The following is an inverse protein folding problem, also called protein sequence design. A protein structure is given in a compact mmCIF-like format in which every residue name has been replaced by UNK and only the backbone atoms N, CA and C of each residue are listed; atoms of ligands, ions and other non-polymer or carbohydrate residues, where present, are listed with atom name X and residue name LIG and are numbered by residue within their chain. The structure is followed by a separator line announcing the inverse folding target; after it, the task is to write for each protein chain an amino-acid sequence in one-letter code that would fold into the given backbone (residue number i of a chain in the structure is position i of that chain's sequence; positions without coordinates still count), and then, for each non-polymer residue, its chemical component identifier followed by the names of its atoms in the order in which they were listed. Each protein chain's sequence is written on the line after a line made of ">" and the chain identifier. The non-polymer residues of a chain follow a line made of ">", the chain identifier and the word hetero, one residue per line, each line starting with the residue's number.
data_IF_807365800615
#
_entry.id   IF_807365800615
#
_cell.length_a   1.000
_cell.length_b   1.000
_cell.length_c   1.000
_cell.angle_alpha   90.00
_cell.angle_beta   90.00
_cell.angle_gamma   90.00
#
_symmetry.space_group_name_H-M   'P 1'
#
loop_
_entity.id
_entity.type
_entity.pdbx_description
1 polymer ?
#
# COMPACT_ATOMS: atom_id res chain seq x y z
N UNK A 1 -27.25 -5.87 16.00
CA UNK A 1 -26.16 -5.22 16.94
C UNK A 1 -25.29 -6.42 17.31
N UNK A 2 -24.93 -7.41 16.87
CA UNK A 2 -23.90 -8.30 17.17
C UNK A 2 -22.68 -7.47 17.83
N UNK A 3 -22.69 -7.02 19.32
CA UNK A 3 -21.54 -6.81 20.01
C UNK A 3 -20.43 -7.88 19.68
N UNK A 4 -18.82 -8.21 19.28
CA UNK A 4 -18.12 -9.10 19.79
C UNK A 4 -18.10 -9.00 21.24
N UNK A 5 -19.19 -10.38 21.71
CA UNK A 5 -18.80 -9.98 22.83
C UNK A 5 -16.84 -10.56 22.96
N UNK A 6 -15.80 -9.95 23.58
CA UNK A 6 -14.78 -10.46 24.20
C UNK A 6 -15.38 -11.66 25.11
N UNK A 7 -14.82 -12.67 24.51
CA UNK A 7 -14.77 -14.11 25.00
C UNK A 7 -13.49 -14.13 25.18
N UNK A 8 -13.16 -12.87 26.90
CA UNK A 8 -11.90 -13.74 27.40
C UNK A 8 -12.01 -14.82 28.23
N UNK A 9 -11.57 -15.86 27.81
CA UNK A 9 -10.71 -16.95 28.64
C UNK A 9 -10.13 -18.11 27.40
N UNK A 10 -9.96 -18.08 25.90
CA UNK A 10 -9.08 -18.63 25.93
C UNK A 10 -7.65 -18.34 25.31
N UNK A 11 -6.49 -19.39 24.95
CA UNK A 11 -5.40 -18.56 25.18
C UNK A 11 -4.83 -18.30 23.76
N UNK A 12 -3.57 -17.52 23.87
CA UNK A 12 -3.44 -16.36 23.25
C UNK A 12 -2.90 -16.58 21.37
N UNK A 13 -3.16 -18.05 21.27
CA UNK A 13 -2.96 -18.95 20.09
C UNK A 13 -3.77 -19.04 19.17
N UNK A 14 -5.00 -18.53 19.05
CA UNK A 14 -6.03 -19.09 18.28
C UNK A 14 -7.05 -17.28 18.00
N UNK A 15 -6.28 -16.35 17.92
CA UNK A 15 -7.21 -15.13 17.57
C UNK A 15 -6.81 -15.04 15.80
N UNK A 16 -7.98 -15.19 15.46
CA UNK A 16 -7.86 -14.53 14.35
C UNK A 16 -7.58 -13.20 14.11
N UNK A 17 -6.67 -12.99 13.92
CA UNK A 17 -6.35 -11.11 13.67
C UNK A 17 -6.37 -10.51 11.88
N UNK A 18 -6.69 -11.29 11.20
CA UNK A 18 -7.32 -10.44 9.58
C UNK A 18 -8.62 -10.75 9.73
N UNK A 19 -9.07 -9.76 8.94
CA UNK A 19 -10.92 -9.94 8.81
C UNK A 19 -10.97 -11.64 7.83
N UNK A 20 -11.83 -12.23 8.28
CA UNK A 20 -12.67 -13.65 7.53
C UNK A 20 -13.12 -12.85 5.99
N UNK A 21 -13.19 -11.73 5.91
CA UNK A 21 -13.71 -11.64 4.75
C UNK A 21 -15.16 -12.35 4.14
N UNK A 22 -16.29 -11.65 5.02
CA UNK A 22 -17.42 -12.71 4.48
C UNK A 22 -18.39 -11.70 3.14
N UNK A 23 -19.10 -12.24 2.35
CA UNK A 23 -19.53 -11.60 1.43
C UNK A 23 -20.70 -10.02 1.68
N UNK A 24 -21.46 -10.42 2.62
CA UNK A 24 -22.61 -9.81 3.01
C UNK A 24 -22.89 -9.70 4.84
N UNK A 25 -21.92 -9.86 5.72
CA UNK A 25 -22.29 -9.57 7.15
C UNK A 25 -23.10 -8.62 7.72
N UNK A 26 -23.51 -7.57 6.79
CA UNK A 26 -23.44 -6.16 7.26
C UNK A 26 -25.05 -5.51 6.38
N UNK A 27 -25.19 -5.99 5.40
CA UNK A 27 -26.62 -5.61 4.92
C UNK A 27 -27.49 -6.90 4.92
N UNK A 28 -28.66 -6.94 5.49
CA UNK A 28 -29.66 -8.47 5.12
C UNK A 28 -29.81 -7.88 4.01
N UNK A 29 -30.08 -9.22 3.10
CA UNK A 29 -30.64 -9.57 1.93
C UNK A 29 -32.46 -9.25 2.35
N UNK A 30 -33.32 -9.23 1.14
CA UNK A 30 -34.78 -8.65 1.45
C UNK A 30 -35.80 -9.54 2.38
N UNK A 31 -34.91 -11.31 2.60
CA UNK A 31 -35.79 -11.77 3.52
C UNK A 31 -35.04 -12.04 4.82
N UNK A 32 -34.00 -10.98 4.97
CA UNK A 32 -33.22 -10.80 6.59
C UNK A 32 -32.39 -12.03 6.60
N UNK A 33 -31.65 -12.79 5.47
CA UNK A 33 -31.04 -13.48 5.89
C UNK A 33 -29.59 -12.35 5.27
N UNK A 34 -28.34 -13.07 6.44
CA UNK A 34 -27.11 -12.38 5.78
C UNK A 34 -26.21 -13.86 5.47
N UNK A 35 -25.32 -13.06 4.56
CA UNK A 35 -24.08 -13.91 3.89
C UNK A 35 -23.14 -14.03 4.59
N UNK A 36 -22.74 -15.43 5.41
CA UNK A 36 -21.79 -15.82 5.99
C UNK A 36 -20.93 -16.43 4.92
N UNK A 37 -20.98 -16.59 3.40
CA UNK A 37 -19.89 -16.83 2.41
C UNK A 37 -19.02 -16.12 2.53
N UNK A 38 -17.56 -16.85 2.67
CA UNK A 38 -16.03 -16.46 2.35
C UNK A 38 -16.01 -16.21 1.04
N UNK A 39 -15.21 -14.62 1.12
CA UNK A 39 -14.58 -14.51 -0.61
C UNK A 39 -13.49 -15.17 -0.80
N UNK A 40 -13.24 -15.33 -1.86
CA UNK A 40 -12.28 -15.62 -2.43
C UNK A 40 -10.98 -15.98 -1.83
N UNK A 41 -9.89 -14.66 -1.26
CA UNK A 41 -8.82 -14.75 -0.51
C UNK A 41 -9.00 -14.63 0.80
N UNK A 42 -10.21 -15.49 1.19
CA UNK A 42 -10.41 -15.48 2.82
C UNK A 42 -9.26 -16.04 3.64
N UNK A 43 -9.06 -15.54 4.46
CA UNK A 43 -7.49 -16.19 6.00
C UNK A 43 -8.57 -17.24 6.18
N UNK A 44 -9.58 -17.62 6.30
CA UNK A 44 -10.89 -18.20 7.28
C UNK A 44 -11.08 -19.64 6.12
N UNK A 45 -10.79 -19.45 4.65
CA UNK A 45 -10.55 -20.90 3.79
C UNK A 45 -9.71 -21.68 4.57
N UNK A 46 -10.22 -23.07 4.87
CA UNK A 46 -9.48 -24.05 5.07
C UNK A 46 -8.58 -23.66 6.26
N UNK A 47 -9.74 -23.42 7.62
CA UNK A 47 -8.71 -23.31 8.81
C UNK A 47 -9.18 -23.84 10.25
N UNK A 48 -10.43 -25.01 10.03
CA UNK A 48 -10.13 -25.88 11.00
C UNK A 48 -10.35 -27.68 10.26
N UNK A 49 -11.45 -28.14 11.20
CA UNK A 49 -11.19 -29.38 11.22
C UNK A 49 -11.71 -30.11 9.87
N UNK A 50 -11.22 -30.69 8.93
CA UNK A 50 -11.90 -31.25 7.49
C UNK A 50 -12.34 -32.26 7.50
N UNK A 51 -12.47 -32.87 8.82
CA UNK A 51 -13.00 -34.04 8.94
C UNK A 51 -14.35 -33.76 8.66
N UNK A 52 -15.28 -34.97 8.24
CA UNK A 52 -16.83 -35.00 7.80
C UNK A 52 -17.72 -35.08 8.48
N UNK A 53 -17.58 -34.78 10.25
CA UNK A 53 -18.17 -35.29 11.23
C UNK A 53 -17.34 -34.12 12.24
N UNK A 54 -17.27 -33.25 12.71
CA UNK A 54 -16.74 -32.59 14.01
C UNK A 54 -17.22 -33.20 15.06
N UNK A 55 -16.71 -33.53 16.06
CA UNK A 55 -16.92 -34.35 17.38
C UNK A 55 -17.78 -32.88 18.10
N UNK A 56 -18.20 -31.85 17.90
CA UNK A 56 -19.11 -31.20 18.39
C UNK A 56 -20.47 -31.50 17.75
N UNK A 57 -20.42 -31.88 16.63
CA UNK A 57 -21.44 -32.20 15.15
C UNK A 57 -21.43 -31.22 14.24
N UNK A 58 -20.65 -29.92 14.20
CA UNK A 58 -20.54 -29.11 13.29
C UNK A 58 -20.43 -29.48 11.94
N UNK A 59 -21.06 -29.07 10.74
CA UNK A 59 -20.35 -28.97 9.58
C UNK A 59 -18.74 -28.79 9.22
N UNK A 60 -18.33 -30.06 8.28
CA UNK A 60 -16.88 -29.55 7.67
C UNK A 60 -16.87 -27.90 7.54
N UNK A 61 -15.78 -27.36 7.36
CA UNK A 61 -15.72 -25.82 7.05
C UNK A 61 -15.88 -25.39 6.00
N UNK A 62 -16.54 -24.15 5.52
CA UNK A 62 -16.57 -23.50 4.29
C UNK A 62 -15.11 -23.62 3.59
N UNK A 63 -14.73 -24.82 3.23
CA UNK A 63 -13.64 -25.05 2.44
C UNK A 63 -13.94 -24.68 1.02
N UNK A 64 -13.10 -24.95 0.07
CA UNK A 64 -13.06 -24.74 -1.51
C UNK A 64 -13.83 -26.09 -2.47
N UNK A 65 -14.41 -26.63 -1.73
CA UNK A 65 -15.60 -28.03 -2.29
C UNK A 65 -16.86 -27.86 -1.44
N UNK A 66 -17.62 -26.86 -1.35
CA UNK A 66 -19.24 -26.66 -1.91
C UNK A 66 -19.47 -26.90 -0.34
N UNK A 67 -20.98 -26.68 -0.49
CA UNK A 67 -21.84 -26.63 0.55
C UNK A 67 -22.70 -28.17 0.68
N UNK A 68 -23.86 -28.20 1.43
CA UNK A 68 -24.12 -29.24 1.67
C UNK A 68 -24.29 -29.90 0.53
N UNK A 69 -24.65 -31.43 -0.01
CA UNK A 69 -24.66 -32.01 -1.48
C UNK A 69 -24.42 -31.98 -2.58
N UNK A 70 -22.89 -31.06 -2.19
CA UNK A 70 -22.02 -30.99 -3.19
C UNK A 70 -22.25 -29.99 -4.51
N UNK A 71 -23.05 -28.75 -3.61
CA UNK A 71 -23.14 -27.61 -3.85
C UNK A 71 -21.70 -26.77 -4.28
N UNK A 72 -21.48 -26.20 -5.46
CA UNK A 72 -20.11 -25.57 -5.92
C UNK A 72 -21.36 -23.64 -6.27
N UNK A 73 -20.24 -23.06 -4.93
CA UNK A 73 -20.63 -21.77 -5.08
C UNK A 73 -19.33 -20.96 -5.72
N UNK A 74 -19.77 -19.62 -6.70
CA UNK A 74 -18.47 -18.45 -6.81
C UNK A 74 -18.45 -18.32 -5.58
N UNK A 75 -17.39 -18.08 -5.39
CA UNK A 75 -16.23 -17.18 -4.80
C UNK A 75 -16.51 -16.28 -5.44
N UNK A 76 -17.00 -14.99 -4.49
CA UNK A 76 -17.16 -13.40 -5.05
C UNK A 76 -15.79 -12.85 -4.21
N UNK A 77 -15.64 -12.15 -5.35
CA UNK A 77 -14.47 -11.14 -4.84
C UNK A 77 -15.05 -9.32 -4.71
N UNK A 78 -14.24 -9.10 -3.48
CA UNK A 78 -15.38 -7.91 -3.23
C UNK A 78 -14.38 -6.56 -3.15
N UNK A 79 -14.18 -5.23 -3.26
CA UNK A 79 -13.86 -4.70 -3.20
C UNK A 79 -13.31 -4.47 -1.34
N UNK A 80 -11.96 -3.84 -1.13
CA UNK A 80 -11.80 -3.38 0.35
C UNK A 80 -12.86 -2.72 0.99
N UNK A 81 -13.18 -3.02 2.40
CA UNK A 81 -13.36 -2.07 3.13
C UNK A 81 -12.94 -0.83 2.93
N UNK A 82 -13.18 0.60 3.37
CA UNK A 82 -12.90 1.94 3.43
C UNK A 82 -11.95 2.30 4.57
N UNK A 83 -10.98 3.01 4.20
CA UNK A 83 -9.43 2.66 4.86
C UNK A 83 -10.01 3.87 6.37
N UNK A 84 -10.06 3.76 7.54
CA UNK A 84 -10.18 4.27 8.87
C UNK A 84 -9.25 5.18 9.91
N UNK A 85 -9.89 5.99 10.04
CA UNK A 85 -9.12 7.08 11.03
C UNK A 85 -7.64 7.63 10.57
N UNK A 86 -8.57 8.66 9.42
CA UNK A 86 -7.38 9.24 8.50
C UNK A 86 -7.06 10.52 9.34
N UNK A 87 -6.38 10.53 9.69
CA UNK A 87 -5.67 11.82 10.21
C UNK A 87 -4.47 12.87 9.08
N UNK A 88 -4.36 13.79 9.59
CA UNK A 88 -3.46 15.01 8.28
C UNK A 88 -3.38 15.96 9.82
N UNK A 89 -2.12 16.18 10.10
CA UNK A 89 -1.03 16.98 10.93
C UNK A 89 0.12 17.15 10.17
N UNK A 90 0.43 18.70 10.51
CA UNK A 90 2.12 19.13 10.63
C UNK A 90 3.09 18.46 11.50
N UNK A 91 3.68 17.95 10.24
CA UNK A 91 4.77 17.40 11.39
C UNK A 91 6.24 17.79 10.36
N UNK A 92 7.23 19.00 11.53
CA UNK A 92 8.43 19.17 10.32
C UNK A 92 8.09 19.98 9.34
N UNK A 93 6.92 20.93 9.04
CA UNK A 93 6.93 21.25 7.92
C UNK A 93 6.46 21.06 7.02
N UNK A 94 5.85 19.42 6.69
CA UNK A 94 5.06 18.47 5.65
C UNK A 94 4.12 18.12 6.42
N UNK A 95 2.97 17.92 5.65
CA UNK A 95 1.64 17.66 6.12
C UNK A 95 2.08 15.73 6.69
N UNK A 96 1.98 15.05 7.51
CA UNK A 96 2.11 13.73 7.99
C UNK A 96 0.27 13.15 8.00
N UNK A 97 0.19 12.25 7.01
CA UNK A 97 -0.67 11.86 7.06
C UNK A 97 -0.99 10.09 7.68
N UNK A 98 -1.96 10.03 8.18
CA UNK A 98 -1.76 8.41 9.18
C UNK A 98 -3.42 7.80 9.50
N UNK A 99 -3.42 6.78 8.65
CA UNK A 99 -4.57 6.13 8.90
C UNK A 99 -4.60 4.63 9.52
N UNK A 100 -5.57 3.86 9.91
CA UNK A 100 -5.32 2.46 10.17
C UNK A 100 -5.36 1.37 9.47
N UNK A 101 -4.46 0.58 9.06
CA UNK A 101 -4.40 -0.30 8.25
C UNK A 101 -5.86 -1.24 8.05
N UNK A 102 -6.24 -1.20 6.77
CA UNK A 102 -6.92 -2.60 6.37
C UNK A 102 -6.37 -3.93 6.85
N UNK A 103 -7.49 -5.04 6.84
CA UNK A 103 -7.24 -6.07 8.01
C UNK A 103 -7.45 -7.22 7.16
N UNK A 104 -8.05 -7.24 5.41
CA UNK A 104 -8.27 -7.72 4.61
C UNK A 104 -7.51 -8.53 3.75
N UNK A 105 -6.76 -9.77 3.64
CA UNK A 105 -5.88 -10.85 3.03
C UNK A 105 -5.11 -10.49 1.90
N UNK A 106 -6.16 -9.82 1.28
CA UNK A 106 -5.51 -9.82 0.06
C UNK A 106 -5.34 -8.15 -0.97
N UNK A 107 -5.26 -7.18 0.53
CA UNK A 107 -5.03 -5.84 0.59
C UNK A 107 -3.65 -5.65 -0.14
N UNK A 108 -3.64 -5.32 -1.43
CA UNK A 108 -2.39 -4.96 -1.83
C UNK A 108 -1.71 -3.06 -1.44
N UNK A 109 -2.67 -2.01 -1.69
CA UNK A 109 -2.17 -1.13 -1.63
C UNK A 109 -3.36 0.15 -1.64
N UNK A 110 -2.95 1.41 -1.03
CA UNK A 110 -3.79 2.15 -1.23
C UNK A 110 -3.07 3.64 -2.04
N UNK A 111 -4.28 4.27 -2.41
CA UNK A 111 -4.31 5.52 -2.98
C UNK A 111 -4.55 6.60 -2.55
N UNK A 112 -3.90 7.66 -2.10
CA UNK A 112 -3.90 8.70 -1.32
C UNK A 112 -4.48 10.06 -2.49
N UNK A 113 -5.07 10.73 -2.05
CA UNK A 113 -5.96 11.81 -2.72
C UNK A 113 -5.87 13.44 -2.13
N UNK A 114 -5.76 13.88 -2.78
CA UNK A 114 -5.89 15.38 -2.12
C UNK A 114 -6.51 16.55 -2.98
N UNK A 115 -6.99 17.66 -2.37
CA UNK A 115 -7.62 18.65 -3.04
C UNK A 115 -7.67 19.95 -2.43
N UNK A 116 -7.71 21.16 -2.35
CA UNK A 116 -8.42 22.40 -1.51
C UNK A 116 -9.67 22.50 -1.52
N UNK A 117 -10.62 21.82 -1.93
CA UNK A 117 -12.18 22.01 -2.06
C UNK A 117 -12.51 21.09 -0.84
N UNK A 118 -13.44 21.17 -0.16
CA UNK A 118 -14.18 19.95 0.66
C UNK A 118 -15.06 19.18 -0.09
N UNK A 119 -15.09 18.41 0.39
CA UNK A 119 -16.23 16.92 0.02
C UNK A 119 -15.46 16.20 -1.55
N UNK A 120 -14.40 17.01 -2.48
CA UNK A 120 -14.00 16.93 -3.49
C UNK A 120 -14.13 15.15 -3.99
N UNK A 121 -14.49 15.45 -5.48
CA UNK A 121 -14.49 14.23 -6.19
C UNK A 121 -13.20 13.24 -5.96
N UNK A 122 -12.57 12.14 -5.78
CA UNK A 122 -11.49 11.56 -5.71
C UNK A 122 -11.23 11.02 -6.95
N UNK A 123 -10.93 11.63 -8.14
CA UNK A 123 -10.67 11.05 -9.24
C UNK A 123 -8.93 10.92 -9.59
N UNK A 124 -8.65 10.57 -10.69
CA UNK A 124 -7.25 10.40 -10.98
C UNK A 124 -6.50 11.33 -11.38
N UNK A 125 -6.83 12.59 -11.44
CA UNK A 125 -6.37 13.81 -11.16
C UNK A 125 -5.90 14.49 -9.78
N UNK A 126 -6.49 13.97 -8.87
CA UNK A 126 -6.08 13.91 -7.71
C UNK A 126 -5.47 13.18 -6.50
N UNK A 127 -4.83 12.05 -7.69
CA UNK A 127 -3.60 11.24 -6.96
C UNK A 127 -2.75 11.66 -6.76
N UNK A 128 -2.13 11.67 -5.00
CA UNK A 128 -0.92 12.55 -4.78
C UNK A 128 0.12 11.30 -4.48
N UNK A 129 -0.46 9.81 -3.93
CA UNK A 129 0.60 9.14 -4.03
C UNK A 129 -0.29 7.74 -4.15
N UNK A 130 0.38 6.71 -4.34
CA UNK A 130 0.41 4.30 -4.55
C UNK A 130 1.19 4.42 -3.29
N UNK A 131 0.69 3.80 -2.69
CA UNK A 131 2.04 3.60 -1.41
C UNK A 131 1.02 2.67 -0.38
N UNK A 132 1.47 1.17 0.15
CA UNK A 132 1.50 -0.01 0.83
C UNK A 132 1.63 0.16 2.33
N UNK A 133 2.26 1.32 2.87
CA UNK A 133 1.88 2.07 4.33
C UNK A 133 1.13 2.17 4.63
N UNK A 134 0.87 2.92 6.34
CA UNK A 134 -0.16 3.49 6.75
C UNK A 134 -0.21 5.00 6.79
N UNK A 135 1.18 5.31 6.54
CA UNK A 135 1.68 6.57 6.99
C UNK A 135 2.25 7.21 5.62
N UNK A 136 1.93 8.80 5.17
CA UNK A 136 2.82 9.47 4.06
C UNK A 136 2.71 10.62 4.11
N UNK A 137 3.77 11.05 4.31
CA UNK A 137 4.40 12.18 4.05
C UNK A 137 4.27 13.29 2.58
N UNK A 138 3.04 14.38 2.71
CA UNK A 138 2.66 15.48 1.29
C UNK A 138 3.48 16.10 1.73
N UNK A 139 3.93 17.19 0.33
CA UNK A 139 4.46 18.15 0.80
C UNK A 139 3.92 19.39 -0.50
N UNK A 140 2.57 20.11 -0.11
CA UNK A 140 1.99 20.80 -0.76
C UNK A 140 3.26 21.99 -1.07
N UNK A 141 2.58 21.65 -2.73
CA UNK A 141 3.60 22.72 -3.48
C UNK A 141 4.12 24.54 -2.69
N UNK A 142 4.65 24.65 -2.41
CA UNK A 142 5.42 25.86 -1.55
C UNK A 142 4.54 26.66 -2.05
N UNK A 143 3.73 27.72 -3.27
CA UNK A 143 2.90 28.69 -3.70
C UNK A 143 1.74 28.41 -3.25
N UNK A 144 1.49 27.70 -2.69
CA UNK A 144 0.08 27.95 -1.48
C UNK A 144 0.20 27.30 -0.02
N UNK A 145 1.06 27.37 0.57
CA UNK A 145 1.77 27.41 2.28
C UNK A 145 0.67 28.02 2.90
N UNK A 146 -0.24 28.78 2.60
CA UNK A 146 -1.37 29.23 3.08
C UNK A 146 -2.75 28.36 2.33
N UNK A 147 -3.60 27.96 3.34
CA UNK A 147 -4.78 26.98 2.77
C UNK A 147 -5.19 25.83 3.08
N UNK A 148 -6.21 25.75 2.98
CA UNK A 148 -6.90 24.57 3.45
C UNK A 148 -6.89 23.15 2.28
N UNK A 149 -6.43 22.15 3.16
CA UNK A 149 -5.94 20.56 2.16
C UNK A 149 -7.08 19.85 3.02
N UNK A 150 -7.45 19.32 2.28
CA UNK A 150 -8.53 18.61 1.96
C UNK A 150 -7.72 17.12 1.48
N UNK A 151 -8.06 15.82 2.28
CA UNK A 151 -7.74 14.22 2.16
C UNK A 151 -8.42 13.23 2.16
N UNK A 152 -8.55 12.38 1.07
CA UNK A 152 -9.14 10.96 1.20
C UNK A 152 -8.62 10.27 0.63
N UNK A 153 -8.33 8.99 1.03
CA UNK A 153 -7.74 7.55 1.27
C UNK A 153 -8.47 6.28 0.66
N UNK A 154 -8.28 5.63 -0.64
CA UNK A 154 -8.90 4.47 -1.03
C UNK A 154 -8.17 3.55 -0.69
N UNK A 155 -8.77 2.20 -0.12
CA UNK A 155 -7.19 0.95 -0.45
C UNK A 155 -7.72 0.42 -2.10
N UNK A 156 -6.88 -0.84 -2.50
CA UNK A 156 -7.27 -1.95 -3.02
C UNK A 156 -6.55 -2.92 -3.13
N UNK A 157 -7.41 -4.17 -3.17
CA UNK A 157 -6.83 -5.47 -3.35
C UNK A 157 -5.93 -5.72 -4.58
N UNK A 158 -5.50 -6.98 -4.13
CA UNK A 158 -4.66 -7.61 -5.41
C UNK A 158 -5.35 -7.83 -6.96
N UNK A 159 -7.10 -8.35 -6.63
CA UNK A 159 -8.05 -8.13 -7.89
C UNK A 159 -7.99 -6.59 -8.29
N UNK A 160 -7.33 -5.50 -7.88
CA UNK A 160 -7.49 -3.92 -8.15
C UNK A 160 -8.77 -3.96 -8.57
N UNK A 161 -9.51 -4.20 -7.33
CA UNK A 161 -10.82 -3.83 -6.87
C UNK A 161 -10.87 -2.64 -5.91
N UNK A 162 -11.48 -1.12 -5.78
CA UNK A 162 -11.14 -0.16 -5.05
C UNK A 162 -12.39 0.14 -3.91
N UNK A 163 -11.88 0.11 -2.81
CA UNK A 163 -12.37 0.31 -1.88
C UNK A 163 -13.65 1.86 -2.01
N UNK A 164 -14.91 2.44 -1.31
CA UNK A 164 -14.98 3.74 -0.90
C UNK A 164 -14.12 4.30 -0.14
N UNK A 165 -13.73 5.86 -0.50
CA UNK A 165 -13.06 6.68 0.20
C UNK A 165 -12.91 6.23 1.75
N UNK A 166 -12.27 6.76 2.46
CA UNK A 166 -12.01 7.16 4.17
C UNK A 166 -12.85 8.20 4.34
N UNK A 167 -13.38 8.86 5.45
CA UNK A 167 -13.47 9.84 5.93
C UNK A 167 -12.63 11.09 5.09
N UNK A 168 -12.98 12.01 5.23
CA UNK A 168 -12.33 13.36 4.70
C UNK A 168 -11.46 13.87 5.94
N UNK A 169 -10.35 13.94 5.81
CA UNK A 169 -9.23 14.84 6.94
C UNK A 169 -9.02 16.02 6.17
N UNK A 170 -9.08 16.54 7.00
CA UNK A 170 -8.88 18.40 6.91
C UNK A 170 -7.74 18.72 7.16
N UNK A 171 -6.82 19.74 7.09
CA UNK A 171 -5.97 20.54 7.86
C UNK A 171 -6.08 21.96 6.82
N UNK A 172 -5.56 23.05 7.84
CA UNK A 172 -5.82 24.10 7.55
C UNK A 172 -4.06 24.67 7.78
N UNK A 173 -3.49 24.86 6.85
CA UNK A 173 -1.92 25.74 7.06
C UNK A 173 -1.83 27.43 6.90
N UNK A 174 -1.84 27.43 8.17
CA UNK A 174 -1.90 29.01 8.04
C UNK A 174 -0.32 29.93 8.44
N UNK A 175 0.24 29.93 7.38
CA UNK A 175 1.46 30.62 7.28
C UNK A 175 2.20 30.55 7.96
N UNK A 176 3.80 30.17 7.30
CA UNK A 176 5.28 29.65 7.85
C UNK A 176 5.01 29.79 9.07
N UNK A 177 4.79 28.80 9.93
CA UNK A 177 6.26 28.40 10.83
C UNK A 177 7.37 28.62 10.11
N UNK A 178 8.50 29.04 10.54
CA UNK A 178 9.82 28.97 10.33
C UNK A 178 10.32 27.38 10.79
N UNK A 179 9.68 26.38 10.67
CA UNK A 179 10.06 25.04 10.58
C UNK A 179 11.49 25.31 9.97
N UNK A 180 12.69 24.91 10.09
CA UNK A 180 13.50 24.98 9.32
C UNK A 180 13.41 23.96 8.22
N UNK A 181 13.67 24.29 7.21
CA UNK A 181 13.41 23.48 6.13
C UNK A 181 13.84 21.99 6.49
N UNK A 182 12.82 21.05 6.63
CA UNK A 182 13.32 19.73 6.75
C UNK A 182 14.58 19.44 6.40
N UNK A 183 15.59 19.72 7.15
CA UNK A 183 17.37 19.58 6.78
C UNK A 183 17.14 17.84 6.46
N UNK A 184 16.99 17.06 5.38
CA UNK A 184 17.25 15.95 5.36
C UNK A 184 19.01 16.06 5.66
N UNK A 185 19.50 15.99 6.34
CA UNK A 185 20.53 16.24 6.99
C UNK A 185 21.88 15.36 6.27
N UNK A 186 21.09 14.18 5.90
CA UNK A 186 22.21 13.17 4.98
C UNK A 186 21.38 12.59 4.22
N UNK A 187 21.89 12.35 3.04
CA UNK A 187 21.64 11.30 1.98
C UNK A 187 21.39 10.06 2.64
N UNK A 188 20.30 9.20 1.99
CA UNK A 188 19.98 7.68 2.86
C UNK A 188 19.83 6.82 2.24
N UNK A 189 19.62 5.78 1.53
CA UNK A 189 19.26 4.66 0.74
C UNK A 189 18.40 3.83 1.82
N UNK A 190 17.20 3.62 2.33
CA UNK A 190 16.83 2.48 2.93
C UNK A 190 16.15 1.44 2.80
N UNK A 191 16.25 0.66 3.51
CA UNK A 191 16.01 -0.97 3.11
C UNK A 191 14.46 -0.94 2.52
N UNK A 192 14.60 -1.86 1.21
CA UNK A 192 12.94 -1.79 0.56
C UNK A 192 12.12 -2.52 1.46
N UNK A 193 10.55 -2.82 1.22
CA UNK A 193 9.63 -3.16 1.91
C UNK A 193 8.76 -3.46 1.00
N UNK A 194 7.85 -4.73 0.85
CA UNK A 194 8.56 -5.58 1.83
C UNK A 194 10.17 -6.41 1.29
N UNK A 195 10.34 -7.37 2.33
CA UNK A 195 11.80 -7.89 1.57
C UNK A 195 12.11 -9.15 2.79
N UNK A 196 11.73 -10.54 2.14
CA UNK A 196 11.47 -10.90 0.81
C UNK A 196 10.41 -9.84 0.42
N UNK A 197 10.45 -10.20 -1.12
CA UNK A 197 8.88 -9.66 -1.91
C UNK A 197 8.37 -10.62 -2.95
N UNK A 198 7.37 -10.77 -3.47
CA UNK A 198 6.75 -10.89 -4.06
C UNK A 198 5.26 -10.39 -4.55
N UNK A 199 5.13 -9.63 -5.50
CA UNK A 199 5.70 -9.46 -7.14
C UNK A 199 6.43 -7.71 -6.98
N UNK A 200 6.20 -7.23 -5.80
CA UNK A 200 6.76 -6.28 -5.93
C UNK A 200 7.33 -5.40 -4.27
N UNK A 201 8.05 -4.40 -4.48
CA UNK A 201 8.59 -4.14 -3.30
C UNK A 201 8.87 -2.50 -3.94
N UNK A 202 9.01 -1.66 -2.53
CA UNK A 202 9.23 -0.29 -1.96
C UNK A 202 10.41 0.24 -1.95
N UNK A 203 11.18 0.98 -2.53
CA UNK A 203 12.77 1.28 -2.27
C UNK A 203 12.97 2.78 -1.33
N UNK A 204 12.66 3.47 -0.55
CA UNK A 204 12.84 4.43 0.04
C UNK A 204 14.01 4.72 0.23
N UNK A 205 14.06 6.21 -0.47
CA UNK A 205 15.33 7.19 -0.17
C UNK A 205 15.28 8.77 0.33
N UNK A 206 16.26 9.16 0.62
CA UNK A 206 16.25 10.35 1.20
C UNK A 206 17.76 11.51 0.91
N UNK A 207 17.48 12.13 0.21
CA UNK A 207 18.00 13.33 -0.61
C UNK A 207 18.48 14.73 0.45
N UNK A 208 19.48 14.91 0.92
CA UNK A 208 19.87 16.08 1.75
C UNK A 208 19.87 16.98 1.01
N UNK A 209 20.73 17.00 -0.36
CA UNK A 209 20.50 18.58 -1.63
C UNK A 209 19.83 18.02 -2.48
N UNK A 210 19.31 18.77 -3.54
CA UNK A 210 18.82 19.04 -4.77
C UNK A 210 20.41 18.01 -5.96
N UNK A 211 19.46 16.82 -6.97
CA UNK A 211 20.76 16.12 -8.09
C UNK A 211 20.05 15.54 -8.93
N UNK A 212 21.36 15.15 -9.70
CA UNK A 212 20.69 14.34 -10.49
C UNK A 212 20.79 12.29 -9.71
N UNK A 213 19.63 11.75 -9.50
CA UNK A 213 19.09 10.88 -8.94
C UNK A 213 19.46 9.62 -10.17
N UNK A 214 19.95 8.69 -9.65
CA UNK A 214 19.68 7.43 -10.50
C UNK A 214 19.62 6.04 -9.53
N UNK A 215 18.79 5.01 -9.49
CA UNK A 215 18.52 4.48 -8.86
C UNK A 215 18.09 3.02 -9.57
N UNK A 216 19.47 2.09 -9.54
CA UNK A 216 19.36 0.96 -10.59
C UNK A 216 19.35 -0.70 -9.43
N UNK A 217 18.99 -1.71 -10.40
CA UNK A 217 18.71 -2.90 -9.53
C UNK A 217 20.02 -3.82 -10.43
N UNK A 218 21.02 -4.41 -9.76
CA UNK A 218 21.46 -5.54 -9.97
C UNK A 218 21.52 -6.77 -9.55
N UNK A 219 21.88 -7.51 -10.64
CA UNK A 219 21.65 -9.26 -9.88
C UNK A 219 23.51 -9.37 -9.24
N UNK A 220 23.52 -10.82 -8.75
CA UNK A 220 24.51 -10.77 -7.69
C UNK A 220 25.51 -11.01 -8.71
N UNK A 221 25.87 -11.12 -10.46
CA UNK A 221 27.16 -10.90 -11.08
C UNK A 221 27.27 -9.45 -11.49
N UNK A 222 26.43 -8.41 -10.87
CA UNK A 222 26.61 -7.26 -11.17
C UNK A 222 26.16 -6.69 -12.60
N UNK A 223 25.61 -7.05 -13.06
CA UNK A 223 24.63 -6.79 -14.45
C UNK A 223 23.57 -5.68 -14.13
N UNK A 224 23.16 -4.85 -14.48
CA UNK A 224 22.28 -3.73 -14.59
C UNK A 224 21.07 -4.02 -14.56
N UNK A 225 20.07 -4.91 -14.26
CA UNK A 225 18.73 -5.38 -14.80
C UNK A 225 17.68 -4.64 -14.82
N UNK A 226 17.73 -3.23 -13.81
CA UNK A 226 16.80 -2.04 -14.40
C UNK A 226 17.28 -0.76 -13.78
N UNK A 227 17.13 -0.09 -14.18
CA UNK A 227 16.88 1.49 -14.22
C UNK A 227 15.50 1.69 -13.78
N UNK A 228 15.20 2.38 -12.24
CA UNK A 228 14.01 2.76 -11.43
C UNK A 228 13.99 4.24 -11.41
N UNK A 229 15.08 4.94 -10.76
CA UNK A 229 14.85 6.40 -11.28
C UNK A 229 16.19 6.91 -12.24
N UNK A 230 16.01 7.72 -13.18
CA UNK A 230 17.07 8.45 -14.05
C UNK A 230 16.95 10.57 -14.25
N UNK A 231 16.73 10.96 -13.04
CA UNK A 231 16.05 12.49 -13.43
C UNK A 231 16.76 13.28 -12.18
N UNK A 232 16.33 14.49 -12.94
CA UNK A 232 16.70 15.45 -10.84
C UNK A 232 15.45 15.32 -10.38
N UNK A 233 15.95 15.41 -8.99
CA UNK A 233 15.05 15.85 -7.99
C UNK A 233 15.52 16.73 -6.91
N UNK A 234 14.72 17.59 -6.28
CA UNK A 234 14.49 18.31 -5.23
C UNK A 234 15.44 17.78 -3.84
N UNK A 235 15.77 18.14 -2.52
CA UNK A 235 15.99 17.44 -1.26
C UNK A 235 14.81 17.21 -1.03
N UNK A 236 14.52 16.42 -0.23
CA UNK A 236 13.39 15.94 0.43
C UNK A 236 13.17 14.29 0.38
N UNK A 237 12.15 13.80 0.62
CA UNK A 237 11.85 11.91 0.53
C UNK A 237 11.38 11.23 -0.32
N UNK A 238 12.00 10.60 -1.01
CA UNK A 238 11.28 9.50 -1.88
C UNK A 238 11.10 8.58 -1.81
N UNK A 239 9.83 7.41 -2.64
CA UNK A 239 9.73 6.00 -2.89
C UNK A 239 9.89 5.76 -4.36
N UNK A 240 10.37 4.46 -4.70
CA UNK A 240 10.38 4.43 -5.77
C UNK A 240 9.74 2.35 -5.95
N UNK A 241 8.94 2.19 -6.65
CA UNK A 241 8.40 1.08 -6.91
C UNK A 241 9.04 0.18 -7.76
N UNK A 242 10.01 -1.02 -7.53
CA UNK A 242 10.49 -2.28 -7.73
C UNK A 242 9.26 -3.25 -8.22
N UNK A 243 9.09 -3.63 -9.25
CA UNK A 243 8.46 -4.68 -9.81
C UNK A 243 9.14 -5.38 -10.47
N UNK A 244 9.85 -6.68 -11.08
CA UNK A 244 10.54 -7.58 -11.95
C UNK A 244 9.65 -7.50 -13.23
N UNK A 245 8.28 -7.82 -13.32
CA UNK A 245 8.03 -7.62 -15.06
C UNK A 245 7.35 -5.96 -15.62
N UNK A 246 6.67 -5.11 -14.46
CA UNK A 246 6.50 -4.54 -14.59
C UNK A 246 7.07 -2.88 -14.76
N UNK A 247 7.75 -2.08 -15.75
CA UNK A 247 8.78 -0.28 -15.48
C UNK A 247 7.45 0.23 -15.27
N UNK A 248 7.33 1.40 -14.36
CA UNK A 248 6.65 2.18 -14.13
C UNK A 248 7.16 3.52 -15.51
N UNK A 249 6.22 3.52 -15.98
CA UNK A 249 6.38 4.67 -17.33
C UNK A 249 5.18 5.95 -16.54
N UNK A 250 5.60 7.19 -16.63
CA UNK A 250 5.04 8.43 -16.27
C UNK A 250 4.33 8.86 -17.75
N UNK A 251 3.31 9.09 -18.37
CA UNK A 251 2.57 9.21 -19.87
C UNK A 251 3.27 10.54 -19.98
N UNK A 252 3.17 10.96 -20.77
CA UNK A 252 3.09 12.37 -21.20
C UNK A 252 1.87 13.30 -20.35
N UNK A 253 0.52 12.66 -19.96
CA UNK A 253 -0.50 13.19 -19.29
C UNK A 253 -0.73 13.06 -17.80
N UNK A 254 0.54 12.57 -17.56
CA UNK A 254 0.78 12.52 -15.96
C UNK A 254 0.38 10.91 -15.11
N UNK A 255 -0.62 10.90 -16.26
CA UNK A 255 -1.12 9.32 -15.94
C UNK A 255 0.40 7.93 -15.48
N UNK A 256 0.24 7.44 -13.89
CA UNK A 256 1.25 6.30 -14.12
C UNK A 256 0.71 4.99 -14.88
N UNK A 257 1.60 4.63 -16.19
CA UNK A 257 1.62 3.39 -17.04
C UNK A 257 2.57 2.31 -16.78
N UNK A 258 1.97 1.25 -16.68
CA UNK A 258 2.48 -0.10 -16.02
C UNK A 258 3.08 -0.84 -17.22
N UNK A 259 4.03 -0.59 -18.09
CA UNK A 259 4.16 -1.35 -19.48
C UNK A 259 5.23 -3.09 -18.75
N UNK A 260 4.93 -3.64 -19.24
CA UNK A 260 4.94 -5.20 -19.02
C UNK A 260 6.27 -5.47 -19.90
N UNK A 261 7.45 -5.20 -19.31
CA UNK A 261 8.68 -5.49 -19.96
C UNK A 261 9.23 -7.05 -20.41
N UNK A 262 9.13 -7.38 -21.45
CA UNK A 262 9.46 -8.74 -21.46
C UNK A 262 11.03 -9.30 -20.81
N UNK A 263 10.90 -9.31 -19.68
CA UNK A 263 12.40 -9.59 -18.87
C UNK A 263 11.72 -10.35 -17.30
N UNK A 264 11.67 -11.60 -17.44
CA UNK A 264 12.30 -12.31 -16.19
C UNK A 264 12.76 -12.14 -15.49
N UNK A 265 12.86 -11.33 -14.48
CA UNK A 265 13.32 -11.51 -13.30
C UNK A 265 13.06 -12.46 -12.58
N UNK A 266 14.31 -13.78 -12.16
CA UNK A 266 13.97 -14.83 -11.70
C UNK A 266 14.00 -14.98 -10.64
N UNK A 267 13.52 -15.74 -9.63
CA UNK A 267 13.67 -15.34 -8.10
C UNK A 267 15.08 -15.75 -7.91
N UNK A 268 15.43 -14.56 -6.81
CA UNK A 268 16.63 -14.48 -6.06
C UNK A 268 17.48 -13.47 -5.14
N UNK A 269 18.21 -13.08 -4.79
CA UNK A 269 18.94 -12.08 -4.42
C UNK A 269 19.53 -11.20 -5.50
N UNK A 270 19.23 -9.94 -5.30
CA UNK A 270 19.45 -8.65 -5.73
C UNK A 270 20.09 -7.65 -5.16
N UNK A 271 20.85 -7.06 -5.62
CA UNK A 271 21.36 -5.48 -5.52
C UNK A 271 20.58 -4.59 -5.67
N UNK A 272 20.25 -3.64 -5.34
CA UNK A 272 20.17 -1.97 -5.85
C UNK A 272 20.73 -0.77 -4.91
N UNK A 273 21.37 0.17 -5.94
CA UNK A 273 22.41 1.02 -5.62
C UNK A 273 21.62 2.12 -6.43
N UNK A 274 21.52 3.00 -5.14
CA UNK A 274 21.52 4.81 -5.55
C UNK A 274 22.91 5.27 -6.08
N UNK A 275 22.77 6.71 -7.30
CA UNK A 275 23.51 7.25 -6.92
C UNK A 275 23.33 8.74 -7.16
N UNK A 276 23.98 9.55 -6.75
CA UNK A 276 22.88 10.81 -6.37
C UNK A 276 24.67 12.00 -7.13
N UNK A 277 24.23 12.94 -8.23
CA UNK A 277 25.22 13.42 -8.88
C UNK A 277 24.65 15.20 -8.37
N UNK A 278 25.53 15.89 -7.77
CA UNK A 278 25.10 17.23 -7.02
C UNK A 278 25.28 17.81 -8.30
N UNK A 279 25.52 19.65 -7.91
CA UNK A 279 26.07 20.49 -8.82
C UNK A 279 27.59 20.22 -9.44
N UNK A 280 28.09 20.77 -10.53
CA UNK A 280 29.05 20.34 -11.59
C UNK A 280 29.34 18.95 -11.58
N UNK A 281 28.80 18.22 -11.65
CA UNK A 281 28.80 16.72 -12.17
C UNK A 281 29.54 15.51 -11.19
N UNK A 282 29.44 16.07 -9.99
CA UNK A 282 30.31 15.74 -8.65
C UNK A 282 29.36 14.90 -8.16
N UNK A 283 29.83 13.15 -8.15
CA UNK A 283 28.84 12.24 -7.24
C UNK A 283 28.75 12.56 -5.90
N UNK A 284 27.84 12.46 -5.47
CA UNK A 284 27.64 13.60 -4.01
C UNK A 284 27.51 12.59 -2.90
N UNK A 285 26.78 11.40 -3.69
CA UNK A 285 26.24 10.01 -2.73
C UNK A 285 25.89 8.76 -3.65
N UNK A 286 26.49 7.65 -3.09
CA UNK A 286 26.42 6.30 -3.58
C UNK A 286 26.08 5.61 -2.46
N UNK A 287 24.97 4.42 -2.11
CA UNK A 287 24.54 3.76 -1.37
C UNK A 287 24.19 2.43 -2.07
N UNK A 288 24.20 0.87 -1.64
CA UNK A 288 23.86 -0.28 -1.87
C UNK A 288 23.07 -1.05 -0.96
N UNK A 289 22.06 -1.98 -1.54
CA UNK A 289 21.34 -2.67 -0.59
C UNK A 289 20.94 -3.78 -0.91
N UNK A 290 20.70 -5.16 -0.76
CA UNK A 290 20.45 -6.13 -0.67
C UNK A 290 18.78 -6.63 -1.10
N UNK A 291 18.17 -7.37 -1.70
CA UNK A 291 16.52 -7.27 -1.77
C UNK A 291 16.40 -8.88 -2.42
N UNK A 292 15.78 -9.12 -1.41
CA UNK A 292 15.32 -10.86 -1.90
C UNK A 292 13.55 -11.15 -2.94
N UNK A 293 13.67 -11.50 -3.53
CA UNK A 293 12.34 -11.63 -4.83
C UNK A 293 11.95 -13.45 -4.41
N UNK A 294 10.97 -13.48 -4.32
CA UNK A 294 10.64 -15.07 -4.09
C UNK A 294 9.17 -15.32 -5.18
N UNK A 295 9.36 -15.22 -6.38
CA UNK A 295 8.27 -15.62 -6.63
C UNK A 295 7.81 -17.84 -6.57
#
# INVERSE_FOLDING_TARGET
>A
MANFLECTTLSSNWRIIADPMFVKDTIPTANGSYDFHLQKYSPAIDKGDPSILDVDGSRSDIGMFGGPLGESYTYQDLAPKPPRNLTATMDSGLVHLKWNKNTEADLFRYRVYRDTVPDFVYDTTKIIAVISDTTFYDDPPQKFISGNYYYKITAIDSAYHQSPASEEAHINITGIPEAPPIVVEHYNLLQNYPNPFNPGTTIPYRLKAPGYVKVMVYNLLGEQVKVLVNKYQSAGYYEVLFHPTATERQSAEGKIEFETGYGDIVSGIYLYRIEVIGEGNIPVFTDMKKMMLVK
#
